data_IF_499980792644
#
_entry.id   IF_499980792644
#
_cell.length_a   1.000
_cell.length_b   1.000
_cell.length_c   1.000
_cell.angle_alpha   90.00
_cell.angle_beta   90.00
_cell.angle_gamma   90.00
#
_symmetry.space_group_name_H-M   'P 1'
#
loop_
_entity.id
_entity.type
_entity.pdbx_description
1 polymer ?
#
# COMPACT_ATOMS: atom_id res chain seq x y z
N UNK A 1 -13.40 2.87 15.22
CA UNK A 1 -13.05 3.15 13.63
C UNK A 1 -13.92 2.36 12.73
N UNK A 2 -14.17 3.29 11.92
CA UNK A 2 -14.38 1.76 10.72
C UNK A 2 -13.28 1.06 9.84
N UNK A 3 -14.39 -0.23 9.62
CA UNK A 3 -13.21 -0.63 8.91
C UNK A 3 -12.98 -0.57 7.38
N UNK A 4 -11.76 0.04 7.07
CA UNK A 4 -11.82 0.44 5.77
C UNK A 4 -11.97 -0.45 4.73
N UNK A 5 -12.41 -0.31 3.50
CA UNK A 5 -12.78 -0.96 2.41
C UNK A 5 -12.99 -0.03 1.46
N UNK A 6 -12.50 -0.52 -0.32
CA UNK A 6 -13.49 0.05 -1.26
C UNK A 6 -14.57 0.25 -1.75
N UNK A 7 -15.65 -0.48 -0.80
CA UNK A 7 -17.20 0.33 -0.65
C UNK A 7 -17.34 1.22 -0.29
N UNK A 8 -17.27 1.62 1.16
CA UNK A 8 -17.54 2.55 1.56
C UNK A 8 -16.72 3.22 1.54
N UNK A 9 -15.23 3.68 1.21
CA UNK A 9 -14.26 4.44 0.90
C UNK A 9 -14.04 4.38 -0.47
N UNK A 10 -14.33 4.72 -1.55
CA UNK A 10 -14.23 4.74 -3.06
C UNK A 10 -13.07 5.47 -3.20
N UNK A 11 -12.69 5.38 -4.55
CA UNK A 11 -11.62 5.96 -4.71
C UNK A 11 -10.55 5.12 -6.25
N UNK A 12 -9.43 5.93 -6.36
CA UNK A 12 -8.63 5.03 -7.75
C UNK A 12 -8.14 3.73 -7.24
N UNK A 13 -7.79 2.78 -8.29
CA UNK A 13 -7.12 1.53 -8.58
C UNK A 13 -6.62 1.79 -9.66
N UNK A 14 -5.12 1.28 -9.52
CA UNK A 14 -3.93 1.36 -10.16
C UNK A 14 -3.53 -0.20 -10.57
N UNK A 15 -3.26 0.09 -12.01
CA UNK A 15 -2.38 -1.04 -12.20
C UNK A 15 -1.40 -1.63 -11.50
N UNK A 16 -1.37 -3.14 -11.11
CA UNK A 16 -0.18 -3.39 -10.26
C UNK A 16 1.69 -3.03 -11.41
N UNK A 17 2.35 -2.05 -11.07
CA UNK A 17 3.29 -1.62 -11.29
C UNK A 17 4.85 -1.79 -10.40
N UNK A 18 4.68 -1.99 -9.15
CA UNK A 18 5.67 -2.37 -7.83
C UNK A 18 5.27 -3.63 -7.27
N UNK A 19 6.37 -3.93 -6.91
CA UNK A 19 6.78 -5.58 -6.35
C UNK A 19 7.19 -4.59 -5.17
N UNK A 20 6.56 -5.19 -3.79
CA UNK A 20 6.98 -4.68 -2.43
C UNK A 20 7.48 -5.84 -1.47
N UNK A 21 8.71 -5.95 -1.49
CA UNK A 21 9.01 -7.01 -0.08
C UNK A 21 8.78 -6.73 1.29
N UNK A 22 7.94 -6.76 1.79
CA UNK A 22 7.67 -6.46 3.46
C UNK A 22 6.64 -5.54 2.97
N UNK A 23 5.68 -5.72 4.52
CA UNK A 23 4.50 -4.97 4.89
C UNK A 23 4.53 -4.35 5.91
N UNK A 24 5.84 -3.94 6.61
CA UNK A 24 6.40 -3.17 7.46
C UNK A 24 5.63 -1.50 7.48
N UNK A 25 5.61 -1.31 8.74
CA UNK A 25 5.37 0.35 9.00
C UNK A 25 5.97 1.58 8.29
N UNK A 26 7.58 1.18 7.86
CA UNK A 26 8.65 2.20 7.40
C UNK A 26 7.87 2.26 6.11
N UNK A 27 7.86 0.98 5.44
CA UNK A 27 7.43 1.29 3.45
C UNK A 27 6.24 2.06 3.50
N UNK A 28 4.73 0.99 4.42
CA UNK A 28 3.95 2.28 4.40
C UNK A 28 3.71 3.22 4.34
N UNK A 29 4.63 3.93 5.76
CA UNK A 29 4.42 5.46 5.96
C UNK A 29 5.38 6.29 5.22
N UNK A 30 6.31 5.63 4.19
CA UNK A 30 7.37 6.31 3.79
C UNK A 30 7.04 5.87 2.24
N UNK A 31 7.68 5.14 1.63
CA UNK A 31 7.25 4.44 0.48
C UNK A 31 5.70 4.49 -0.54
N UNK A 32 5.31 3.87 0.03
CA UNK A 32 3.57 3.72 -0.55
C UNK A 32 3.37 5.38 -0.18
N UNK A 33 3.46 5.86 0.87
CA UNK A 33 2.90 7.38 1.05
C UNK A 33 3.34 8.16 -0.21
N UNK A 34 4.58 8.42 -0.77
CA UNK A 34 5.15 9.20 -1.88
C UNK A 34 3.97 8.67 -2.90
N UNK A 35 3.90 7.19 -3.37
CA UNK A 35 3.56 6.54 -4.78
C UNK A 35 1.86 7.23 -4.51
N UNK A 36 1.55 7.06 -3.40
CA UNK A 36 0.29 8.23 -3.20
C UNK A 36 0.01 9.08 -3.91
N UNK A 37 0.49 10.01 -3.05
CA UNK A 37 0.79 11.54 -3.31
C UNK A 37 1.10 11.39 -5.51
N UNK A 38 2.23 10.63 -5.73
CA UNK A 38 2.62 10.95 -6.89
C UNK A 38 1.80 10.17 -7.92
N UNK A 39 0.83 9.16 -8.04
CA UNK A 39 -0.45 8.92 -8.49
C UNK A 39 -1.58 10.22 -8.43
N UNK A 40 -1.50 11.10 -7.41
CA UNK A 40 -2.54 12.12 -7.62
C UNK A 40 -2.28 12.97 -8.52
N UNK A 41 -0.61 13.56 -7.86
CA UNK A 41 -0.53 14.14 -9.11
C UNK A 41 0.10 14.15 -10.35
N UNK A 42 0.24 12.94 -10.76
CA UNK A 42 0.69 12.46 -12.00
C UNK A 42 0.29 11.36 -12.41
N UNK A 43 0.90 11.11 -13.78
CA UNK A 43 -0.17 9.64 -14.78
C UNK A 43 0.73 8.74 -14.36
N UNK A 44 1.61 8.59 -13.30
CA UNK A 44 2.23 7.48 -12.67
C UNK A 44 1.35 6.24 -12.71
N UNK A 45 0.73 6.32 -11.76
CA UNK A 45 -0.95 4.98 -11.96
C UNK A 45 0.02 3.73 -11.79
N UNK A 46 0.78 3.51 -10.26
CA UNK A 46 1.56 2.56 -9.75
C UNK A 46 0.50 2.38 -8.83
N UNK A 47 0.21 0.69 -9.12
CA UNK A 47 -0.05 -0.14 -7.86
C UNK A 47 0.77 -0.70 -7.12
N UNK A 48 0.88 -1.22 -6.09
CA UNK A 48 1.80 -2.06 -5.46
C UNK A 48 0.90 -3.32 -4.92
N UNK A 49 1.86 -4.57 -5.22
CA UNK A 49 1.55 -5.79 -4.47
C UNK A 49 2.97 -6.14 -3.72
N UNK A 50 2.11 -6.16 -2.54
CA UNK A 50 3.04 -6.30 -1.06
C UNK A 50 3.48 -8.26 -0.90
N UNK A 51 4.60 -8.32 -0.76
CA UNK A 51 5.16 -9.59 -0.38
C UNK A 51 4.62 -9.92 1.07
N UNK A 52 4.50 -10.65 1.33
CA UNK A 52 4.54 -10.58 3.37
C UNK A 52 5.87 -12.11 3.03
N UNK A 53 6.70 -11.30 3.71
CA UNK A 53 7.89 -12.24 4.11
C UNK A 53 8.55 -13.62 4.86
N UNK A 54 7.00 -13.15 5.98
CA UNK A 54 6.88 -14.24 7.15
C UNK A 54 5.80 -14.84 7.24
N UNK A 55 5.50 -16.41 7.53
CA UNK A 55 4.61 -16.97 7.42
C UNK A 55 3.82 -16.69 8.80
N UNK A 56 3.31 -15.13 8.81
CA UNK A 56 2.56 -15.25 10.00
C UNK A 56 1.02 -14.56 10.28
N UNK A 57 0.56 -14.56 10.77
CA UNK A 57 -1.11 -14.30 10.83
C UNK A 57 -1.25 -13.04 11.43
N UNK A 58 -0.16 -12.92 12.23
CA UNK A 58 -0.26 -10.95 12.43
C UNK A 58 1.33 -10.38 12.49
N UNK A 59 1.14 -8.81 11.79
CA UNK A 59 -0.15 -8.37 11.39
C UNK A 59 -0.95 -8.79 10.69
N UNK A 60 -2.39 -8.78 10.47
CA UNK A 60 -3.72 -9.20 9.67
C UNK A 60 -3.34 -8.41 8.31
N UNK A 61 -3.76 -9.34 7.36
CA UNK A 61 -3.19 -8.96 6.00
C UNK A 61 -4.08 -7.68 5.61
N UNK A 62 -3.30 -7.05 5.04
CA UNK A 62 -3.51 -5.52 3.82
C UNK A 62 -4.73 -5.78 3.52
N UNK A 63 -4.76 -7.36 2.90
CA UNK A 63 -6.41 -7.79 2.01
C UNK A 63 -7.62 -7.65 3.15
N UNK A 64 -7.64 -7.40 4.50
CA UNK A 64 -8.61 -7.72 5.17
C UNK A 64 -9.26 -6.36 5.04
N UNK A 65 -8.97 -4.86 4.71
CA UNK A 65 -9.37 -3.82 4.26
C UNK A 65 -9.09 -3.17 2.65
N UNK A 66 -9.06 -4.87 2.06
CA UNK A 66 -9.38 -4.14 0.42
C UNK A 66 -7.74 -3.40 0.24
N UNK A 67 -6.32 -3.83 0.97
CA UNK A 67 -5.48 -2.49 0.41
C UNK A 67 -5.20 -1.52 1.49
N UNK A 68 -6.13 -0.73 1.76
CA UNK A 68 -6.30 0.32 2.06
C UNK A 68 -5.87 0.23 3.65
N UNK A 69 -5.56 1.59 4.39
CA UNK A 69 -4.78 1.63 5.55
C UNK A 69 -4.62 3.10 5.49
N UNK A 70 -5.09 4.08 6.59
CA UNK A 70 -4.63 4.85 7.00
C UNK A 70 -2.81 5.47 7.58
N UNK A 71 -1.86 6.12 6.58
CA UNK A 71 -0.85 7.14 7.02
C UNK A 71 -1.73 8.18 7.91
N UNK A 72 -0.65 8.72 9.11
CA UNK A 72 -0.68 9.46 9.54
C UNK A 72 0.80 9.99 9.33
N UNK A 73 1.23 11.68 9.24
CA UNK A 73 2.18 12.38 9.12
C UNK A 73 2.23 13.00 10.54
N UNK A 74 2.99 13.21 11.11
CA UNK A 74 3.36 13.99 11.95
C UNK A 74 4.52 14.77 12.50
N UNK A 75 4.96 15.69 12.44
CA UNK A 75 6.04 16.53 12.59
C UNK A 75 5.87 18.32 12.76
N UNK A 76 6.91 19.24 12.63
CA UNK A 76 6.80 19.91 12.57
C UNK A 76 6.88 21.03 11.12
N UNK A 77 6.34 21.37 10.64
CA UNK A 77 6.51 22.39 9.65
C UNK A 77 7.58 23.10 9.20
N UNK A 78 7.99 24.03 8.76
CA UNK A 78 9.23 24.76 8.20
C UNK A 78 8.99 26.38 8.99
N UNK A 79 7.44 26.63 9.37
CA UNK A 79 7.64 27.42 10.89
C UNK A 79 7.52 26.49 12.06
N UNK A 80 7.74 25.70 12.69
CA UNK A 80 7.68 25.14 13.66
C UNK A 80 6.81 25.04 14.37
N UNK A 81 5.55 24.81 13.53
CA UNK A 81 4.22 24.45 14.13
C UNK A 81 4.06 23.10 13.92
N UNK A 82 3.64 22.48 15.17
CA UNK A 82 3.20 21.14 15.15
C UNK A 82 2.09 20.77 13.82
N UNK A 83 2.01 19.89 13.26
CA UNK A 83 1.26 19.17 12.18
C UNK A 83 1.32 17.57 12.01
N UNK A 84 -0.53 17.54 11.74
CA UNK A 84 -1.16 16.15 12.27
C UNK A 84 -1.86 15.80 10.84
N UNK A 85 -0.80 15.45 9.92
CA UNK A 85 -1.85 14.79 8.67
C UNK A 85 -2.33 13.17 8.28
N UNK A 86 -3.46 13.06 8.19
CA UNK A 86 -3.98 12.02 7.70
C UNK A 86 -4.34 11.36 6.39
N UNK A 87 -3.97 10.72 5.72
CA UNK A 87 -4.49 9.91 4.80
C UNK A 87 -4.62 8.80 4.26
N UNK A 88 -5.78 8.22 3.63
CA UNK A 88 -6.13 6.87 3.47
C UNK A 88 -4.98 6.63 2.05
N UNK A 89 -4.48 5.77 2.58
CA UNK A 89 -3.37 5.13 1.23
C UNK A 89 -4.32 3.64 0.13
N UNK A 90 -3.92 4.68 -1.12
CA UNK A 90 -4.89 3.69 -1.82
C UNK A 90 -3.98 2.69 -2.79
N UNK A 91 -3.06 3.56 -3.14
CA UNK A 91 -1.88 2.90 -4.09
C UNK A 91 -1.52 1.22 -3.85
N UNK A 92 -2.10 0.10 -2.58
CA UNK A 92 -1.86 -1.19 -2.52
C UNK A 92 -2.89 -1.52 -3.50
N UNK A 93 -2.72 -2.78 -3.56
CA UNK A 93 -3.93 -3.46 -4.46
C UNK A 93 -3.74 -4.53 -3.81
N UNK A 94 -3.01 -5.11 -2.84
CA UNK A 94 -3.02 -6.55 -2.51
C UNK A 94 -1.57 -6.71 -1.92
N UNK A 95 -2.27 -8.00 -0.48
CA UNK A 95 -0.84 -8.12 -0.02
C UNK A 95 -0.70 -9.87 -0.51
N UNK A 96 0.38 -10.64 -1.04
CA UNK A 96 0.60 -11.60 -1.43
C UNK A 96 1.29 -12.50 -0.34
N UNK A 97 1.27 -13.75 0.65
CA UNK A 97 2.02 -14.33 1.46
C UNK A 97 2.12 -15.52 0.60
N UNK A 98 3.52 -15.60 0.14
CA UNK A 98 4.14 -16.61 -1.01
C UNK A 98 4.58 -18.33 -0.47
N UNK A 99 4.10 -18.77 0.86
CA UNK A 99 4.08 -19.64 1.42
C UNK A 99 2.73 -20.32 1.79
N UNK A 100 1.79 -19.37 1.21
CA UNK A 100 0.39 -19.77 1.45
C UNK A 100 0.11 -19.82 -0.28
N UNK A 101 0.34 -18.98 -1.01
CA UNK A 101 -0.29 -18.83 -2.49
C UNK A 101 1.27 -18.69 -3.17
N UNK A 102 1.86 -19.44 -3.81
CA UNK A 102 3.41 -19.44 -4.76
C UNK A 102 3.07 -18.82 -5.62
N UNK A 103 1.71 -19.77 -6.15
CA UNK A 103 1.38 -19.61 -8.18
C UNK A 103 0.94 -18.04 -7.93
N UNK A 104 0.04 -17.37 -7.18
CA UNK A 104 0.07 -16.01 -7.82
C UNK A 104 1.48 -15.46 -7.27
N UNK A 105 2.57 -15.41 -6.08
CA UNK A 105 3.22 -14.65 -6.38
C UNK A 105 4.63 -14.85 -7.34
N UNK A 106 4.46 -16.01 -7.91
CA UNK A 106 5.40 -16.27 -9.38
C UNK A 106 4.52 -15.73 -10.48
N UNK A 107 3.40 -15.98 -10.31
CA UNK A 107 2.43 -15.04 -11.50
C UNK A 107 3.11 -13.21 -11.68
N UNK A 108 3.24 -13.14 -10.95
CA UNK A 108 3.53 -11.19 -10.91
C UNK A 108 5.10 -11.39 -11.85
N UNK A 109 6.20 -12.34 -11.77
CA UNK A 109 7.17 -12.41 -12.72
C UNK A 109 6.51 -12.34 -13.79
N UNK A 110 5.79 -12.81 -14.35
CA UNK A 110 5.35 -12.97 -16.00
C UNK A 110 4.17 -11.33 -15.97
N UNK A 111 4.56 -10.57 -15.42
CA UNK A 111 3.64 -9.35 -15.89
C UNK A 111 4.16 -8.24 -16.05
N UNK A 112 4.15 -8.52 -17.43
CA UNK A 112 5.12 -7.01 -18.39
C UNK A 112 4.41 -6.05 -18.17
N UNK A 113 4.04 -5.23 -17.53
CA UNK A 113 3.43 -3.87 -16.88
C UNK A 113 4.08 -3.59 -15.53
N UNK A 114 4.87 -4.65 -14.80
CA UNK A 114 5.70 -4.59 -13.94
C UNK A 114 7.04 -4.60 -14.43
N UNK A 115 7.82 -3.32 -14.26
CA UNK A 115 9.25 -3.22 -14.97
C UNK A 115 9.77 -3.43 -14.23
#
# INVERSE_FOLDING_TARGET
>A
MKSLNRQDFPGPQYPTRAIQFGEGNFLRAFIDWQLDLLNEQTDLAAGVTIIRPINTAFPPSLNTQDGLYTTIIRGLNERGEAVSESRIIRSVNNELNPWQDLASYLALARNTAIA
#
